data_IF_901386060092
#
_entry.id   IF_901386060092
#
_cell.length_a   1.000
_cell.length_b   1.000
_cell.length_c   1.000
_cell.angle_alpha   90.00
_cell.angle_beta   90.00
_cell.angle_gamma   90.00
#
_symmetry.space_group_name_H-M   'P 1'
#
loop_
_entity.id
_entity.type
_entity.pdbx_description
1 polymer ?
#
# COMPACT_ATOMS: atom_id res chain seq x y z
N UNK A 1 -3.50 -8.23 24.04
CA UNK A 1 -4.99 -8.76 23.07
C UNK A 1 -4.11 -8.39 21.69
N UNK A 2 -4.18 -9.13 20.98
CA UNK A 2 -3.69 -8.90 19.34
C UNK A 2 -5.04 -7.87 18.72
N UNK A 3 -4.92 -6.33 19.03
CA UNK A 3 -5.32 -5.87 17.70
C UNK A 3 -5.21 -6.45 16.61
N UNK A 4 -6.22 -6.99 16.06
CA UNK A 4 -6.28 -7.72 14.21
C UNK A 4 -6.80 -6.87 13.43
N UNK A 5 -5.68 -6.42 13.16
CA UNK A 5 -5.78 -5.25 12.15
C UNK A 5 -6.31 -5.85 10.72
N UNK A 6 -7.28 -5.34 10.11
CA UNK A 6 -8.07 -5.97 8.81
C UNK A 6 -6.86 -6.15 7.72
N UNK A 7 -6.83 -7.16 7.06
CA UNK A 7 -5.97 -7.30 6.01
C UNK A 7 -4.77 -7.37 6.75
N UNK A 8 -4.20 -7.22 8.07
CA UNK A 8 -3.28 -7.12 8.41
C UNK A 8 -2.29 -5.99 8.12
N UNK A 9 -3.37 -4.85 7.20
CA UNK A 9 -2.90 -3.40 7.17
C UNK A 9 -3.29 -2.53 7.96
N UNK A 10 -2.60 -1.26 8.46
CA UNK A 10 -3.50 -0.30 9.24
C UNK A 10 -4.19 0.55 8.99
N UNK A 11 -5.33 -0.11 7.59
CA UNK A 11 -6.48 0.80 7.56
C UNK A 11 -7.69 -0.03 8.77
N UNK A 12 -8.12 0.71 8.83
CA UNK A 12 -10.00 0.27 8.92
C UNK A 12 -10.92 -0.50 8.30
N UNK A 13 -11.71 -1.57 9.10
CA UNK A 13 -12.31 -2.26 8.10
C UNK A 13 -13.49 -1.43 7.37
N UNK A 14 -14.09 -1.18 6.33
CA UNK A 14 -15.03 -0.37 5.49
C UNK A 14 -16.20 -0.08 6.55
N UNK A 15 -16.51 -0.95 7.11
CA UNK A 15 -17.81 -1.24 7.86
C UNK A 15 -18.16 -0.58 9.33
N UNK A 16 -16.36 -0.03 9.57
CA UNK A 16 -16.05 0.73 10.62
C UNK A 16 -16.03 1.93 10.56
N UNK A 17 -15.92 2.36 9.26
CA UNK A 17 -16.00 3.51 8.59
C UNK A 17 -17.14 4.64 8.65
N UNK A 18 -17.32 5.68 8.85
CA UNK A 18 -18.34 6.58 8.83
C UNK A 18 -18.55 6.81 7.46
N UNK A 19 -19.80 6.74 6.95
CA UNK A 19 -19.73 7.52 5.26
C UNK A 19 -19.16 8.70 5.08
N UNK A 20 -19.08 10.08 5.92
CA UNK A 20 -18.51 10.90 5.99
C UNK A 20 -17.04 10.79 5.59
N UNK A 21 -16.39 10.02 5.95
CA UNK A 21 -15.21 9.70 5.98
C UNK A 21 -14.84 9.27 4.78
N UNK A 22 -15.54 8.22 4.24
CA UNK A 22 -15.44 7.61 3.10
C UNK A 22 -15.54 8.86 1.70
N UNK A 23 -16.52 9.97 1.64
CA UNK A 23 -16.49 11.00 1.33
C UNK A 23 -15.34 11.70 1.25
N UNK A 24 -15.24 12.06 2.31
CA UNK A 24 -13.53 13.00 2.62
C UNK A 24 -12.05 12.39 1.54
N UNK A 25 -12.46 11.04 1.39
CA UNK A 25 -11.19 10.22 0.83
C UNK A 25 -11.72 10.61 -0.64
N UNK A 26 -12.49 11.65 -1.52
CA UNK A 26 -12.53 11.91 -2.60
C UNK A 26 -12.50 10.55 -3.74
N UNK A 27 -12.80 8.96 -3.21
CA UNK A 27 -13.61 8.14 -3.78
C UNK A 27 -14.35 8.40 -4.72
N UNK A 28 -14.83 8.66 -5.88
CA UNK A 28 -15.81 9.40 -6.63
C UNK A 28 -17.14 7.84 -6.88
N UNK A 29 -18.22 7.67 -6.34
CA UNK A 29 -19.03 6.95 -6.90
C UNK A 29 -19.47 5.78 -6.13
N UNK A 30 -18.59 5.03 -5.59
CA UNK A 30 -18.84 3.62 -5.11
C UNK A 30 -17.65 3.86 -3.61
N UNK A 31 -18.06 4.55 -2.73
CA UNK A 31 -16.94 5.05 -2.09
C UNK A 31 -16.68 3.57 -0.78
N UNK A 32 -17.40 2.67 -0.80
CA UNK A 32 -16.94 1.36 0.33
C UNK A 32 -16.45 0.37 -0.79
N UNK A 33 -16.79 0.20 -1.66
CA UNK A 33 -16.12 -1.26 -3.07
C UNK A 33 -14.62 -0.15 -2.99
N UNK A 34 -14.54 0.19 -3.84
CA UNK A 34 -13.43 1.45 -4.12
C UNK A 34 -12.24 1.52 -2.80
N UNK A 35 -12.76 1.64 -1.74
CA UNK A 35 -11.97 1.74 -0.66
C UNK A 35 -11.08 -0.15 -0.08
N UNK A 36 -12.34 -0.76 0.05
CA UNK A 36 -12.33 -2.45 0.15
C UNK A 36 -10.99 -2.65 -1.02
N UNK A 37 -11.08 -2.29 -2.00
CA UNK A 37 -10.33 -2.77 -3.38
C UNK A 37 -8.88 -1.97 -3.27
N UNK A 38 -8.76 -1.14 -3.13
CA UNK A 38 -7.91 -0.19 -2.77
C UNK A 38 -6.80 -1.00 -1.32
N UNK A 39 -7.47 -1.09 -0.37
CA UNK A 39 -7.15 -2.20 0.89
C UNK A 39 -6.28 -3.36 0.50
N UNK A 40 -7.46 -3.91 -0.20
CA UNK A 40 -7.07 -4.82 -0.49
C UNK A 40 -5.72 -5.61 -1.45
N UNK A 41 -5.55 -4.21 -2.40
CA UNK A 41 -4.50 -4.14 -3.41
C UNK A 41 -3.37 -3.89 -2.30
N UNK A 42 -3.40 -3.07 -1.03
CA UNK A 42 -2.25 -2.13 -0.60
C UNK A 42 -1.96 -3.67 0.38
N UNK A 43 -2.76 -4.82 0.99
CA UNK A 43 -2.67 -5.73 1.54
C UNK A 43 -1.55 -6.65 0.91
N UNK A 44 -1.28 -7.32 -0.24
CA UNK A 44 -1.06 -7.85 -1.12
C UNK A 44 0.45 -7.52 -1.56
N UNK A 45 0.78 -6.06 -1.86
CA UNK A 45 1.95 -5.38 -1.99
C UNK A 45 2.77 -5.65 -0.56
N UNK A 46 2.37 -4.91 0.75
CA UNK A 46 2.71 -5.09 1.94
C UNK A 46 3.06 -6.58 2.19
N UNK A 47 2.05 -7.74 1.81
CA UNK A 47 2.41 -8.95 1.81
C UNK A 47 3.71 -9.55 1.75
N UNK A 48 4.26 -9.10 -0.15
CA UNK A 48 5.36 -8.99 -0.95
C UNK A 48 6.56 -8.35 -0.39
N UNK A 49 6.45 -6.79 0.19
CA UNK A 49 7.31 -6.14 0.68
C UNK A 49 8.46 -6.93 1.70
N UNK A 50 9.71 -6.08 1.17
CA UNK A 50 11.29 -6.51 2.48
C UNK A 50 10.38 -6.07 4.02
N UNK A 51 10.70 -7.00 5.13
CA UNK A 51 10.53 -6.64 6.12
C UNK A 51 12.12 -6.33 6.89
N UNK A 52 11.60 -5.09 7.64
CA UNK A 52 12.24 -4.50 7.99
C UNK A 52 13.48 -5.33 9.22
N UNK A 53 14.76 -5.39 8.81
CA UNK A 53 16.23 -6.63 9.09
C UNK A 53 16.28 -7.88 7.85
N UNK A 54 15.20 -7.41 6.99
CA UNK A 54 15.86 -8.55 5.98
C UNK A 54 16.68 -7.44 5.17
N UNK A 55 17.93 -8.71 4.56
CA UNK A 55 18.50 -7.89 3.30
C UNK A 55 18.07 -7.18 2.64
N UNK A 56 18.47 -6.13 1.98
CA UNK A 56 18.34 -5.35 1.00
C UNK A 56 18.12 -6.62 -0.27
N UNK A 57 17.28 -6.36 -1.37
CA UNK A 57 16.97 -7.36 -2.54
C UNK A 57 18.17 -6.82 -3.63
N UNK A 58 18.90 -8.05 -3.86
CA UNK A 58 19.98 -7.67 -5.04
C UNK A 58 19.51 -6.68 -5.79
N UNK A 59 19.82 -5.46 -6.10
CA UNK A 59 20.20 -4.57 -7.36
C UNK A 59 21.19 -4.24 -7.80
N UNK A 60 21.46 -4.41 -8.69
CA UNK A 60 22.87 -3.17 -10.02
C UNK A 60 22.42 -2.21 -9.58
N UNK A 61 23.34 -1.09 -9.38
CA UNK A 61 23.44 0.36 -9.82
C UNK A 61 24.28 0.30 -10.88
N UNK A 62 22.97 1.04 -12.20
CA UNK A 62 23.32 1.06 -13.12
C UNK A 62 23.67 3.21 -13.17
N UNK A 63 24.62 2.90 -13.36
CA UNK A 63 25.21 4.38 -13.35
C UNK A 63 25.05 5.55 -14.39
N UNK A 64 25.21 6.46 -14.84
CA UNK A 64 25.05 7.13 -15.75
C UNK A 64 26.70 7.59 -16.50
N UNK A 65 26.99 7.38 -17.44
CA UNK A 65 27.95 7.70 -18.10
C UNK A 65 28.26 9.46 -18.16
N UNK A 66 29.21 10.41 -17.66
CA UNK A 66 29.42 11.60 -17.93
C UNK A 66 28.70 12.39 -18.96
N UNK A 67 27.87 11.41 -20.34
CA UNK A 67 26.79 12.34 -20.97
C UNK A 67 25.76 11.97 -20.87
N UNK A 68 25.64 11.31 -19.57
CA UNK A 68 24.11 10.81 -19.24
C UNK A 68 23.80 9.72 -19.87
N UNK A 69 24.39 8.89 -20.48
CA UNK A 69 23.32 7.61 -20.98
C UNK A 69 24.11 6.70 -19.90
N UNK A 70 23.02 5.54 -19.70
CA UNK A 70 22.83 4.31 -19.21
C UNK A 70 24.52 3.73 -19.76
N UNK A 71 25.07 2.84 -18.65
CA UNK A 71 26.28 1.88 -18.52
C UNK A 71 25.70 0.81 -18.83
#
# INVERSE_FOLDING_TARGET
MSNSNWLGTSYAHPDSLPPERLKKMGLTGETREQYEAMVRERSLRDQSAPKAGEPAPDFEIERLTLAGKRT
#
